data_IF_710310314122
#
_entry.id   IF_710310314122
#
_cell.length_a   1.000
_cell.length_b   1.000
_cell.length_c   1.000
_cell.angle_alpha   90.00
_cell.angle_beta   90.00
_cell.angle_gamma   90.00
#
_symmetry.space_group_name_H-M   'P 1'
#
loop_
_entity.id
_entity.type
_entity.pdbx_description
1 polymer ?
#
# COMPACT_ATOMS: atom_id res chain seq x y z
N UNK A 1 -12.53 0.28 1.30
CA UNK A 1 -12.42 1.82 1.23
C UNK A 1 -12.63 2.21 2.51
N UNK A 2 -11.62 3.25 2.93
CA UNK A 2 -11.37 3.69 4.28
C UNK A 2 -12.86 4.79 4.99
N UNK A 3 -12.92 4.52 6.17
CA UNK A 3 -14.31 5.47 6.10
C UNK A 3 -13.50 6.60 6.37
N UNK A 4 -14.72 7.48 5.31
CA UNK A 4 -14.34 9.20 5.74
C UNK A 4 -14.56 9.69 6.49
N UNK A 5 -15.47 9.16 7.27
CA UNK A 5 -15.91 9.95 8.39
C UNK A 5 -15.23 9.71 10.24
N UNK A 6 -14.12 8.55 10.13
CA UNK A 6 -13.04 9.00 11.06
C UNK A 6 -11.95 10.04 10.50
N UNK A 7 -11.63 9.81 9.04
CA UNK A 7 -10.63 10.38 9.08
C UNK A 7 -11.14 12.24 9.28
N UNK A 8 -12.23 12.87 8.91
CA UNK A 8 -12.89 13.91 9.21
C UNK A 8 -13.05 14.65 10.60
N UNK A 9 -13.33 13.58 11.42
CA UNK A 9 -13.40 14.12 12.98
C UNK A 9 -11.69 14.06 13.47
N UNK A 10 -10.92 13.24 12.75
CA UNK A 10 -9.50 13.64 13.76
C UNK A 10 -8.74 14.65 13.29
N UNK A 11 -8.10 15.73 13.94
CA UNK A 11 -7.33 16.21 13.62
C UNK A 11 -5.73 15.90 12.73
N UNK A 12 -5.24 14.86 13.39
CA UNK A 12 -4.11 14.57 13.25
C UNK A 12 -4.07 12.71 12.44
N UNK A 13 -4.55 12.36 11.13
CA UNK A 13 -4.80 11.50 10.52
C UNK A 13 -3.18 10.51 10.73
N UNK A 14 -2.37 10.56 10.99
CA UNK A 14 -1.03 10.48 11.57
C UNK A 14 -1.15 9.49 12.71
N UNK A 15 -2.10 10.04 13.58
CA UNK A 15 -2.07 9.33 14.80
C UNK A 15 -2.87 8.33 14.72
N UNK A 16 -3.47 7.94 13.82
CA UNK A 16 -3.81 6.60 13.74
C UNK A 16 -2.72 5.53 12.89
N UNK A 17 -1.78 4.82 14.14
CA UNK A 17 -1.20 3.96 13.62
C UNK A 17 -1.31 2.70 13.49
N UNK A 18 -2.57 2.26 13.95
CA UNK A 18 -2.98 0.85 13.00
C UNK A 18 -4.22 0.95 12.27
N UNK A 19 -4.22 -0.08 11.21
CA UNK A 19 -5.59 0.30 10.27
C UNK A 19 -6.84 -0.37 11.39
N UNK A 20 -7.80 0.63 11.13
CA UNK A 20 -9.35 0.08 12.03
C UNK A 20 -9.55 -1.07 11.58
N UNK A 21 -9.46 -1.43 10.22
CA UNK A 21 -9.93 -2.89 9.76
C UNK A 21 -9.29 -4.25 10.17
N UNK A 22 -8.29 -3.98 9.75
CA UNK A 22 -7.41 -5.41 9.94
C UNK A 22 -5.87 -5.03 11.58
N UNK A 23 -6.03 -4.17 12.27
CA UNK A 23 -5.30 -4.06 13.11
C UNK A 23 -3.91 -4.01 12.65
N UNK A 24 -3.39 -4.04 11.53
CA UNK A 24 -1.95 -4.20 11.60
C UNK A 24 -1.45 -2.17 11.48
N UNK A 25 -0.09 -2.86 11.66
CA UNK A 25 0.74 -1.08 11.59
C UNK A 25 0.59 -0.47 10.46
N UNK A 26 0.45 0.83 10.87
CA UNK A 26 0.54 1.41 9.50
C UNK A 26 1.03 2.80 10.22
N UNK A 27 1.42 3.59 8.73
CA UNK A 27 1.82 5.22 8.85
C UNK A 27 1.03 5.38 7.72
N UNK A 28 0.95 6.96 7.77
CA UNK A 28 0.41 8.14 7.02
C UNK A 28 1.27 9.02 5.96
N UNK A 29 1.50 9.14 4.76
CA UNK A 29 2.20 10.03 3.77
C UNK A 29 1.33 10.79 3.48
N UNK A 30 2.19 11.66 3.18
CA UNK A 30 0.81 13.09 2.58
C UNK A 30 1.99 13.22 0.99
N UNK A 31 1.26 13.31 0.13
CA UNK A 31 1.44 12.82 -1.12
C UNK A 31 1.45 14.47 -1.77
N UNK A 32 0.97 15.63 -1.08
CA UNK A 32 0.74 17.20 -1.41
C UNK A 32 -0.45 17.39 -1.64
N UNK A 33 -1.58 16.47 -2.01
CA UNK A 33 -3.18 15.76 -2.19
C UNK A 33 -3.98 15.72 -0.96
N UNK A 34 -3.74 14.46 -0.53
CA UNK A 34 -4.51 13.58 0.29
C UNK A 34 -3.06 13.03 1.27
N UNK A 35 -3.64 12.55 1.92
CA UNK A 35 -2.99 11.32 3.03
C UNK A 35 -3.40 9.84 2.82
N UNK A 36 -1.95 9.12 2.41
CA UNK A 36 -2.45 7.75 2.14
C UNK A 36 -1.67 7.15 3.56
N UNK A 37 -2.76 5.55 3.22
CA UNK A 37 -1.42 4.81 4.28
C UNK A 37 -0.90 3.62 3.88
N UNK A 38 0.20 3.62 4.49
CA UNK A 38 1.12 2.97 3.99
C UNK A 38 1.45 1.99 5.10
N UNK A 39 1.75 0.28 4.89
CA UNK A 39 2.10 -0.34 6.09
C UNK A 39 3.87 0.16 6.61
N UNK A 40 3.63 0.02 7.83
CA UNK A 40 4.49 0.84 8.70
C UNK A 40 6.28 0.28 8.65
N UNK A 41 6.14 -1.26 8.20
CA UNK A 41 7.58 -1.21 7.79
C UNK A 41 8.08 -1.38 6.17
N UNK A 42 9.30 -0.76 5.95
CA UNK A 42 9.74 -0.01 4.76
C UNK A 42 10.07 -1.50 4.34
N UNK A 43 9.77 -1.72 2.90
CA UNK A 43 9.88 -3.00 1.94
C UNK A 43 10.80 -2.22 0.57
N UNK A 44 11.83 -3.51 -0.02
CA UNK A 44 13.36 -2.41 -0.58
C UNK A 44 12.03 -3.31 -1.73
N UNK A 45 12.42 -2.63 -3.12
CA UNK A 45 11.49 -2.81 -4.26
C UNK A 45 12.26 -2.68 -5.60
N UNK A 46 11.79 -3.03 -6.73
CA UNK A 46 12.22 -2.07 -7.57
C UNK A 46 10.89 -1.71 -8.76
N UNK A 47 11.04 -0.84 -10.10
CA UNK A 47 10.29 -0.82 -10.97
C UNK A 47 10.44 -1.82 -11.90
N UNK A 48 9.48 -2.61 -11.93
CA UNK A 48 9.46 -3.84 -12.99
C UNK A 48 8.01 -4.13 -13.92
N UNK A 49 7.92 -4.63 -14.84
CA UNK A 49 6.56 -4.95 -15.42
C UNK A 49 5.37 -6.08 -15.00
N UNK A 50 6.88 -6.94 -14.24
CA UNK A 50 5.88 -7.75 -13.67
C UNK A 50 5.55 -7.56 -12.66
N UNK A 51 5.38 -6.44 -11.69
CA UNK A 51 5.56 -6.03 -10.35
C UNK A 51 4.51 -5.74 -9.88
N UNK A 52 3.48 -6.21 -9.20
CA UNK A 52 1.83 -6.27 -8.66
C UNK A 52 1.71 -5.29 -7.46
N UNK A 53 3.44 -4.97 -6.94
CA UNK A 53 2.63 -4.10 -5.93
C UNK A 53 2.65 -2.56 -6.01
N UNK A 54 1.72 -1.76 -5.13
CA UNK A 54 1.78 -0.77 -5.04
C UNK A 54 2.97 -0.52 -3.66
N UNK A 55 3.80 0.44 -4.03
CA UNK A 55 4.88 1.54 -3.49
C UNK A 55 4.61 2.57 -3.34
N UNK A 56 4.73 3.83 -2.10
CA UNK A 56 4.86 5.09 -1.63
C UNK A 56 6.44 5.05 -1.40
N UNK A 57 6.87 5.91 -2.60
CA UNK A 57 8.44 5.68 -2.70
C UNK A 57 8.44 7.49 -2.78
N UNK A 58 9.07 8.39 -1.80
CA UNK A 58 9.18 10.25 -2.47
C UNK A 58 7.66 10.55 -2.38
N UNK A 59 7.28 10.15 -1.65
CA UNK A 59 5.53 10.48 -1.72
C UNK A 59 5.06 10.33 -3.04
N UNK A 60 5.26 9.91 -3.45
CA UNK A 60 4.51 9.06 -4.27
C UNK A 60 3.87 7.65 -4.68
N UNK A 61 3.25 7.39 -5.43
CA UNK A 61 2.38 6.08 -5.35
C UNK A 61 2.96 5.21 -6.90
N UNK A 62 4.14 4.52 -6.74
CA UNK A 62 4.45 3.93 -7.91
C UNK A 62 4.00 2.62 -7.91
N UNK A 63 3.17 2.15 -9.25
CA UNK A 63 2.33 1.24 -9.34
C UNK A 63 3.64 0.45 -9.84
N UNK A 64 3.08 -1.25 -10.14
CA UNK A 64 4.11 -2.44 -10.99
C UNK A 64 5.56 -2.27 -10.12
N UNK A 65 5.29 -2.57 -8.82
CA UNK A 65 6.79 -2.53 -7.91
C UNK A 65 7.00 -3.77 -8.10
N UNK A 66 8.21 -4.38 -7.88
CA UNK A 66 8.47 -5.97 -7.55
C UNK A 66 9.11 -5.75 -6.08
N UNK A 67 8.70 -6.10 -5.15
CA UNK A 67 9.48 -6.03 -3.65
C UNK A 67 10.72 -7.08 -3.88
N UNK A 68 11.92 -7.37 -3.29
CA UNK A 68 12.41 -7.53 -3.24
C UNK A 68 12.72 -8.79 -2.62
N UNK A 69 13.30 -10.28 -2.90
CA UNK A 69 13.34 -11.23 -2.83
C UNK A 69 14.34 -11.81 -3.33
N UNK A 70 15.31 -12.49 -1.99
CA UNK A 70 16.93 -13.46 -1.92
C UNK A 70 16.61 -14.15 -3.34
N UNK A 71 17.80 -13.77 -4.28
CA UNK A 71 17.90 -15.13 -5.25
C UNK A 71 17.01 -14.89 -6.51
N UNK A 72 15.78 -13.45 -6.29
CA UNK A 72 15.37 -13.78 -7.53
C UNK A 72 15.93 -12.17 -8.53
N UNK A 73 16.53 -13.66 -9.55
CA UNK A 73 17.27 -12.79 -10.46
C UNK A 73 17.06 -11.36 -11.25
N UNK A 74 15.58 -10.84 -11.05
CA UNK A 74 15.63 -9.43 -11.69
C UNK A 74 15.99 -8.60 -11.15
N UNK A 75 16.71 -9.02 -9.58
CA UNK A 75 17.50 -7.79 -9.02
C UNK A 75 18.83 -7.61 -9.31
N UNK A 76 19.16 -8.54 -10.06
CA UNK A 76 20.84 -8.85 -10.60
C UNK A 76 21.04 -7.15 -10.78
N UNK A 77 22.33 -6.96 -10.67
CA UNK A 77 22.96 -5.38 -10.98
C UNK A 77 22.05 -4.04 -10.92
N UNK A 78 20.79 -4.57 -9.85
CA UNK A 78 20.12 -3.63 -9.74
C UNK A 78 20.54 -2.95 -8.37
N UNK A 79 20.16 -1.63 -7.81
CA UNK A 79 20.42 -1.68 -6.36
C UNK A 79 18.76 -1.24 -5.82
N UNK A 80 18.11 -1.97 -5.26
CA UNK A 80 16.81 -1.96 -4.65
C UNK A 80 16.44 -0.56 -3.71
N UNK A 81 15.50 -0.15 -4.31
CA UNK A 81 14.55 1.12 -3.42
C UNK A 81 13.77 0.83 -2.26
N UNK A 82 14.15 1.58 -1.11
CA UNK A 82 13.42 1.73 -0.05
C UNK A 82 11.98 2.77 0.22
N UNK A 83 10.87 1.76 0.10
CA UNK A 83 9.89 2.57 0.58
C UNK A 83 8.62 1.62 1.42
N UNK A 84 7.39 2.53 0.96
CA UNK A 84 6.34 1.70 2.08
C UNK A 84 5.00 1.60 0.87
N UNK A 85 4.80 -0.12 1.15
CA UNK A 85 3.65 -0.94 0.38
C UNK A 85 2.56 0.34 0.76
N UNK A 86 1.51 0.53 -0.03
CA UNK A 86 0.19 1.56 0.17
C UNK A 86 -0.78 0.29 1.42
N UNK A 87 -1.10 0.80 2.13
CA UNK A 87 -1.72 -0.40 2.80
C UNK A 87 -3.34 -0.93 2.64
N UNK A 88 -3.61 0.10 1.60
CA UNK A 88 -5.00 -0.41 0.54
C UNK A 88 -4.81 -1.51 -0.04
N UNK A 89 -3.58 -1.92 0.06
CA UNK A 89 -3.11 -3.47 -1.09
C UNK A 89 -3.00 -4.43 0.08
N UNK A 90 -2.47 -4.27 0.79
CA UNK A 90 -2.47 -5.01 1.96
C UNK A 90 -3.53 -5.40 3.35
N UNK A 91 -3.89 -4.77 3.29
CA UNK A 91 -5.11 -4.81 4.17
C UNK A 91 -6.32 -6.18 3.96
N UNK A 92 -5.93 -6.85 4.73
CA UNK A 92 -6.49 -8.47 4.43
C UNK A 92 -8.10 -7.97 4.56
N UNK A 93 -8.45 -7.40 5.05
CA UNK A 93 -10.14 -6.92 5.05
C UNK A 93 -10.47 -5.73 4.32
N UNK A 94 -10.18 -5.13 3.42
CA UNK A 94 -9.88 -4.13 2.73
C UNK A 94 -9.60 -5.65 1.48
N UNK A 95 -8.91 -6.07 1.02
CA UNK A 95 -8.75 -7.28 -0.05
C UNK A 95 -9.79 -8.02 -0.26
N UNK A 96 -10.41 -8.57 0.77
CA UNK A 96 -11.05 -9.53 0.39
C UNK A 96 -12.55 -8.16 -0.22
N UNK A 97 -13.21 -7.49 0.48
CA UNK A 97 -13.71 -6.74 0.00
C UNK A 97 -13.70 -6.20 -1.37
N UNK A 98 -12.51 -5.95 -1.94
CA UNK A 98 -12.34 -6.06 -3.41
C UNK A 98 -12.46 -7.47 -4.34
N UNK A 99 -12.12 -7.97 -3.93
CA UNK A 99 -12.22 -9.40 -4.86
C UNK A 99 -13.86 -9.85 -4.91
N UNK A 100 -14.55 -9.37 -3.36
CA UNK A 100 -15.90 -9.74 -3.88
C UNK A 100 -16.92 -9.03 -4.34
N UNK A 101 -16.43 -7.27 -4.25
CA UNK A 101 -16.85 -6.34 -5.56
C UNK A 101 -16.69 -6.60 -6.67
N UNK A 102 -15.38 -6.84 -7.31
CA UNK A 102 -14.80 -7.60 -8.08
C UNK A 102 -15.58 -8.51 -9.39
N UNK A 103 -15.61 -10.02 -8.17
CA UNK A 103 -16.57 -11.09 -8.64
C UNK A 103 -18.01 -10.81 -9.04
N UNK A 104 -18.63 -9.94 -8.48
CA UNK A 104 -19.93 -9.46 -8.44
C UNK A 104 -20.33 -8.66 -9.98
N UNK A 105 -19.29 -7.78 -10.53
CA UNK A 105 -19.28 -7.26 -11.37
C UNK A 105 -18.53 -8.20 -12.81
N UNK A 106 -18.21 -9.11 -12.56
CA UNK A 106 -17.53 -10.08 -13.75
C UNK A 106 -18.28 -11.14 -13.93
N UNK A 107 -19.48 -11.42 -12.99
CA UNK A 107 -20.24 -12.43 -12.99
C UNK A 107 -21.71 -12.01 -13.86
N UNK A 108 -22.00 -10.53 -14.07
CA UNK A 108 -22.60 -9.98 -14.76
C UNK A 108 -22.75 -9.70 -15.95
#
# INVERSE_FOLDING_TARGET
MWQPLIWKTHRRREEYRVCPHCGKPIRWIYDGVSWIPVDRDPVMFILHPSGKSCVVYNREVLEKCLLYKKGDRRFDGLTPLNGNTQHYYTCEVLKEHRKAYARRYLEE
#
